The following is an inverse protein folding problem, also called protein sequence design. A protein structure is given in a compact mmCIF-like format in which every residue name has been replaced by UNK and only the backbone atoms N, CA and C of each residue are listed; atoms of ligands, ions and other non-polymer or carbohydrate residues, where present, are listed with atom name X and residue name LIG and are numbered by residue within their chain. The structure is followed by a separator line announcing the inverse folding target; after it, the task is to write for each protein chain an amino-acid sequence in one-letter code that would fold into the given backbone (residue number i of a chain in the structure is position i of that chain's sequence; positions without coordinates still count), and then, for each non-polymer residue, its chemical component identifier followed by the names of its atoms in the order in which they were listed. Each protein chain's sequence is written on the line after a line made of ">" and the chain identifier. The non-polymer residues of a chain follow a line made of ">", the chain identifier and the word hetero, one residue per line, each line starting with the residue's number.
data_IF_981021085553
#
_entry.id   IF_981021085553
#
_cell.length_a   1.000
_cell.length_b   1.000
_cell.length_c   1.000
_cell.angle_alpha   90.00
_cell.angle_beta   90.00
_cell.angle_gamma   90.00
#
_symmetry.space_group_name_H-M   'P 1'
#
loop_
_entity.id
_entity.type
_entity.pdbx_description
1 polymer ?
#
# COMPACT_ATOMS: atom_id res chain seq x y z
N UNK A 1 1.26 2.68 20.75
CA UNK A 1 0.33 3.17 19.70
C UNK A 1 0.73 1.65 18.43
N UNK A 2 -0.37 1.33 17.76
CA UNK A 2 0.63 0.33 17.27
C UNK A 2 0.51 0.96 15.85
N UNK A 3 0.97 0.24 15.23
CA UNK A 3 2.05 0.84 13.36
C UNK A 3 0.59 1.13 12.40
N UNK A 4 -0.43 0.39 12.24
CA UNK A 4 -1.58 0.66 11.35
C UNK A 4 -2.42 2.10 12.36
N UNK A 5 -2.27 2.33 13.80
CA UNK A 5 -3.54 4.11 13.75
C UNK A 5 -2.18 4.58 13.81
N UNK A 6 -0.72 4.39 13.60
CA UNK A 6 -0.05 5.65 12.77
C UNK A 6 -0.19 6.04 11.45
N UNK A 7 0.10 5.15 10.65
CA UNK A 7 -0.23 4.82 9.38
C UNK A 7 -1.16 5.56 8.76
N UNK A 8 -2.55 5.44 9.55
CA UNK A 8 -4.03 5.79 9.27
C UNK A 8 -3.98 7.29 9.75
N UNK A 9 -3.57 7.49 11.06
CA UNK A 9 -2.93 9.06 11.13
C UNK A 9 -2.08 9.81 9.82
N UNK A 10 -1.89 9.23 9.40
CA UNK A 10 -0.32 10.02 8.69
C UNK A 10 -0.86 9.88 7.30
N UNK A 11 -2.23 8.97 6.74
CA UNK A 11 -2.72 9.26 5.17
C UNK A 11 -4.07 10.35 5.03
N UNK A 12 -4.47 10.75 6.38
CA UNK A 12 -5.36 11.75 6.19
C UNK A 12 -4.69 12.81 5.68
N UNK A 13 -3.27 13.01 6.93
CA UNK A 13 -2.59 14.35 6.26
C UNK A 13 -2.13 14.43 4.86
N UNK A 14 -1.46 13.54 4.49
CA UNK A 14 -0.55 13.29 3.63
C UNK A 14 -1.98 13.47 1.87
N UNK A 15 -3.03 12.51 2.43
CA UNK A 15 -4.49 13.22 1.26
C UNK A 15 -4.87 14.76 1.37
N UNK A 16 -4.94 15.10 2.33
CA UNK A 16 -5.37 16.61 2.79
C UNK A 16 -4.02 17.42 2.04
N UNK A 17 -3.14 17.55 2.16
CA UNK A 17 -1.80 17.94 1.42
C UNK A 17 -1.75 17.89 -0.58
N UNK A 18 -2.24 16.73 -0.84
CA UNK A 18 -2.08 16.24 -1.88
C UNK A 18 -3.56 17.41 -2.23
N UNK A 19 -5.01 16.57 -2.59
CA UNK A 19 -5.66 17.45 -2.47
C UNK A 19 -5.24 19.29 -2.49
N UNK A 20 -5.47 19.61 -1.53
CA UNK A 20 -4.66 21.04 -1.35
C UNK A 20 -3.99 21.50 -2.16
N UNK A 21 -2.71 20.90 -2.63
CA UNK A 21 -1.62 21.03 -3.68
C UNK A 21 -2.56 21.07 -5.27
N UNK A 22 -2.91 19.80 -5.47
CA UNK A 22 -3.99 19.77 -6.69
C UNK A 22 -4.90 21.04 -6.90
N UNK A 23 -6.07 21.54 -5.80
CA UNK A 23 -7.07 22.23 -5.91
C UNK A 23 -6.23 23.42 -6.11
N UNK A 24 -5.90 24.05 -5.32
CA UNK A 24 -4.78 25.39 -4.93
C UNK A 24 -4.22 26.01 -6.44
N UNK A 25 -3.54 24.69 -7.58
CA UNK A 25 -2.78 24.69 -8.61
C UNK A 25 -2.97 25.09 -9.77
N UNK A 26 -2.55 25.53 -10.75
CA UNK A 26 -3.06 26.21 -11.65
C UNK A 26 -3.48 24.57 -12.94
N UNK A 27 -3.43 23.64 -12.56
CA UNK A 27 -3.77 22.42 -13.11
C UNK A 27 -3.66 22.20 -14.50
N UNK A 28 -2.34 22.82 -15.02
CA UNK A 28 -1.38 22.83 -16.03
C UNK A 28 -0.83 21.14 -16.25
N UNK A 29 0.23 21.03 -17.12
CA UNK A 29 0.75 19.53 -17.16
C UNK A 29 1.95 19.57 -15.80
N UNK A 30 2.45 20.72 -15.52
CA UNK A 30 3.54 20.66 -14.86
C UNK A 30 3.06 20.58 -13.25
N UNK A 31 1.99 20.90 -12.80
CA UNK A 31 1.40 21.09 -11.33
C UNK A 31 1.06 19.42 -11.87
N UNK A 32 0.20 18.74 -12.57
CA UNK A 32 -0.32 17.29 -12.75
C UNK A 32 0.94 16.44 -12.41
N UNK A 33 2.68 16.88 -13.12
CA UNK A 33 3.43 16.18 -13.11
C UNK A 33 4.08 16.06 -11.45
N UNK A 34 4.12 17.16 -11.28
CA UNK A 34 4.31 17.37 -9.89
C UNK A 34 3.67 16.62 -8.28
N UNK A 35 2.64 16.87 -8.97
CA UNK A 35 1.62 16.05 -7.81
C UNK A 35 1.30 14.46 -8.22
N UNK A 36 1.72 13.93 -9.03
CA UNK A 36 1.62 12.33 -9.41
C UNK A 36 3.46 11.88 -9.22
N UNK A 37 4.30 12.90 -9.65
CA UNK A 37 5.20 12.74 -8.45
C UNK A 37 5.65 12.25 -7.28
N UNK A 38 4.99 13.56 -6.35
CA UNK A 38 4.86 13.44 -5.32
C UNK A 38 3.75 12.28 -4.48
N UNK A 39 2.87 12.07 -5.28
CA UNK A 39 2.14 10.84 -4.57
C UNK A 39 2.92 9.34 -5.14
N UNK A 40 4.12 9.67 -6.26
CA UNK A 40 4.89 8.17 -6.44
C UNK A 40 6.37 8.17 -5.47
N UNK A 41 6.46 9.14 -4.94
CA UNK A 41 7.94 9.38 -4.00
C UNK A 41 6.97 8.62 -2.67
N UNK A 42 5.47 8.95 -2.48
CA UNK A 42 4.99 8.34 -1.07
C UNK A 42 4.79 7.32 -1.43
N UNK A 43 4.36 6.62 -2.53
CA UNK A 43 4.54 4.83 -2.47
C UNK A 43 5.34 4.55 -2.10
N UNK A 44 6.09 4.80 -3.08
CA UNK A 44 8.06 4.48 -2.86
C UNK A 44 8.28 4.42 -1.24
N UNK A 45 8.16 5.56 -0.99
CA UNK A 45 8.55 5.11 1.02
C UNK A 45 7.66 4.34 1.58
N UNK A 46 6.42 4.03 1.39
CA UNK A 46 6.13 2.72 2.13
C UNK A 46 6.51 1.39 1.60
N UNK A 47 6.72 1.53 0.28
CA UNK A 47 7.34 0.45 -0.47
C UNK A 47 8.96 -0.03 0.66
N UNK A 48 9.50 1.28 0.59
CA UNK A 48 10.68 0.94 1.52
C UNK A 48 10.50 0.38 3.29
N UNK A 49 9.91 1.06 3.21
CA UNK A 49 9.15 0.52 4.98
C UNK A 49 8.44 -0.76 4.64
N UNK A 50 7.94 -1.24 3.83
CA UNK A 50 7.62 -2.78 3.72
C UNK A 50 8.79 -3.68 3.65
N UNK A 51 9.74 -3.11 2.78
CA UNK A 51 10.94 -3.80 1.90
C UNK A 51 12.25 -4.15 3.66
N UNK A 52 11.83 -3.38 4.79
CA UNK A 52 12.73 -3.65 5.64
C UNK A 52 12.69 -5.03 5.80
N UNK A 53 13.51 -5.55 5.32
CA UNK A 53 14.13 -7.39 5.04
C UNK A 53 14.77 -7.63 6.49
N UNK A 54 14.14 -7.52 7.69
CA UNK A 54 14.77 -8.47 8.86
C UNK A 54 13.64 -10.17 8.24
N UNK A 55 15.00 -10.93 7.97
CA UNK A 55 15.32 -11.70 7.27
C UNK A 55 14.46 -12.79 6.50
N UNK A 56 13.61 -12.65 5.45
CA UNK A 56 12.98 -13.54 4.80
C UNK A 56 14.13 -15.08 4.22
N UNK A 57 15.64 -14.76 4.04
CA UNK A 57 16.14 -15.85 3.66
C UNK A 57 16.42 -16.50 5.50
N UNK A 58 16.82 -15.77 6.10
CA UNK A 58 17.07 -16.10 7.51
C UNK A 58 16.18 -16.15 8.34
N UNK A 59 14.69 -16.30 7.64
CA UNK A 59 13.67 -16.65 8.57
C UNK A 59 13.58 -18.35 8.52
N UNK A 60 13.88 -19.09 7.73
CA UNK A 60 13.76 -20.46 7.62
C UNK A 60 14.80 -21.13 8.49
N UNK A 61 16.22 -20.07 8.96
CA UNK A 61 17.17 -20.30 9.37
C UNK A 61 16.93 -20.03 10.77
N UNK A 62 16.22 -19.28 10.94
CA UNK A 62 16.22 -18.60 12.46
C UNK A 62 15.13 -19.32 13.27
N UNK A 63 13.93 -19.58 12.11
CA UNK A 63 12.88 -20.80 12.49
C UNK A 63 13.52 -22.09 12.98
N UNK A 64 14.32 -22.44 12.18
CA UNK A 64 14.80 -23.89 12.50
C UNK A 64 15.72 -24.26 13.86
N UNK A 65 16.15 -23.22 14.21
CA UNK A 65 17.48 -22.59 15.39
C UNK A 65 16.83 -22.56 16.12
N UNK A 66 15.54 -21.50 16.11
CA UNK A 66 14.53 -21.49 18.06
C UNK A 66 13.50 -22.60 17.87
N UNK A 67 13.47 -23.11 16.83
CA UNK A 67 12.35 -24.27 16.79
C UNK A 67 13.52 -25.69 17.45
N UNK A 68 14.50 -25.86 17.04
CA UNK A 68 15.14 -26.78 17.40
C UNK A 68 15.69 -26.60 19.37
N UNK A 69 16.19 -25.18 19.19
CA UNK A 69 16.44 -24.81 20.98
C UNK A 69 15.34 -25.12 21.73
N UNK A 70 13.73 -24.48 21.35
CA UNK A 70 12.65 -25.15 22.23
C UNK A 70 12.81 -26.39 22.20
N UNK A 71 12.79 -26.80 21.01
CA UNK A 71 12.72 -28.73 21.10
C UNK A 71 13.68 -29.68 22.10
N UNK A 72 14.95 -28.96 21.97
CA UNK A 72 16.12 -29.03 22.99
C UNK A 72 15.95 -29.00 24.38
N UNK A 73 15.04 -27.62 24.53
CA UNK A 73 14.60 -26.91 26.37
C UNK A 73 13.30 -28.22 26.38
N UNK A 74 12.63 -28.22 25.53
CA UNK A 74 11.71 -29.12 25.94
C UNK A 74 11.89 -30.72 26.71
N UNK A 75 13.14 -31.10 25.74
CA UNK A 75 13.29 -32.82 26.03
C UNK A 75 14.07 -33.04 27.00
N UNK A 76 15.03 -31.52 27.30
CA UNK A 76 15.48 -31.45 29.01
C UNK A 76 14.82 -31.54 29.83
N UNK A 77 13.64 -30.43 29.91
CA UNK A 77 12.37 -30.25 30.58
C UNK A 77 11.79 -31.72 30.89
N UNK A 78 11.36 -32.40 29.99
CA UNK A 78 10.69 -33.21 30.22
C UNK A 78 11.46 -34.63 30.38
N UNK A 79 12.84 -34.78 30.33
CA UNK A 79 13.98 -36.06 30.61
C UNK A 79 14.05 -35.87 32.12
N UNK A 80 13.65 -34.67 32.83
CA UNK A 80 14.05 -34.06 33.84
C UNK A 80 12.77 -34.16 34.77
N UNK A 81 11.66 -34.14 34.10
CA UNK A 81 10.51 -34.38 34.71
C UNK A 81 9.51 -36.00 34.86
N UNK A 82 10.62 -36.67 34.36
CA UNK A 82 10.05 -38.02 34.16
C UNK A 82 9.52 -38.75 35.52
N UNK A 83 10.15 -38.23 36.56
CA UNK A 83 9.79 -39.15 37.91
C UNK A 83 8.59 -39.13 38.42
N UNK A 84 7.52 -38.07 37.79
CA UNK A 84 5.97 -37.86 38.63
C UNK A 84 5.76 -36.97 37.84
N UNK A 85 4.02 -37.41 37.34
CA UNK A 85 3.04 -36.27 37.47
C UNK A 85 2.62 -34.86 37.10
N UNK A 86 3.88 -34.48 36.45
CA UNK A 86 3.54 -32.56 35.54
C UNK A 86 3.81 -32.95 34.20
N UNK A 87 3.27 -33.85 33.97
CA UNK A 87 3.36 -33.96 32.46
C UNK A 87 2.56 -32.70 31.47
N UNK A 88 2.02 -31.60 31.93
CA UNK A 88 0.76 -30.58 31.63
C UNK A 88 2.12 -29.03 31.38
N UNK A 89 3.02 -29.15 32.28
CA UNK A 89 4.07 -28.02 32.36
C UNK A 89 4.69 -27.93 30.91
N UNK A 90 5.30 -29.14 30.38
CA UNK A 90 6.03 -29.10 29.15
C UNK A 90 4.93 -28.76 27.57
N UNK A 91 4.02 -29.17 28.06
CA UNK A 91 2.71 -28.86 27.10
C UNK A 91 2.38 -27.40 26.76
N UNK A 92 2.36 -27.37 28.25
CA UNK A 92 1.66 -25.55 28.27
C UNK A 92 2.45 -24.49 27.36
N UNK A 93 4.03 -24.92 27.88
CA UNK A 93 5.34 -24.16 27.18
C UNK A 93 5.07 -24.06 25.69
N UNK A 94 5.17 -25.31 24.98
CA UNK A 94 4.67 -25.52 23.33
C UNK A 94 3.80 -24.58 23.00
N UNK A 95 2.44 -25.13 23.48
CA UNK A 95 1.16 -23.97 23.30
C UNK A 95 1.43 -22.80 23.44
N UNK A 96 2.07 -22.23 24.30
CA UNK A 96 2.56 -20.47 24.75
C UNK A 96 3.46 -20.25 23.82
N UNK A 97 4.44 -20.84 22.93
CA UNK A 97 5.53 -20.55 22.44
C UNK A 97 4.68 -20.45 20.58
N UNK A 98 3.81 -21.34 20.56
CA UNK A 98 2.67 -21.45 18.74
C UNK A 98 1.75 -20.57 19.10
N UNK A 99 1.12 -19.51 20.20
CA UNK A 99 0.30 -18.89 20.07
C UNK A 99 1.02 -17.62 20.38
N UNK A 100 2.32 -17.19 20.93
CA UNK A 100 3.25 -16.36 20.83
C UNK A 100 3.38 -16.05 19.19
N UNK A 101 3.90 -16.70 18.45
CA UNK A 101 4.22 -17.15 17.02
C UNK A 101 2.97 -16.56 16.55
N UNK A 102 1.83 -16.88 16.43
CA UNK A 102 0.83 -17.06 15.79
C UNK A 102 0.38 -15.39 16.39
N UNK A 103 0.32 -15.00 17.09
CA UNK A 103 -0.07 -13.45 17.56
C UNK A 103 1.11 -12.93 16.93
N UNK A 104 2.30 -12.91 16.34
CA UNK A 104 3.66 -12.72 15.80
C UNK A 104 3.19 -12.33 14.52
N UNK A 105 2.79 -13.44 13.85
CA UNK A 105 2.82 -13.37 12.56
C UNK A 105 0.95 -12.57 12.03
N UNK A 106 -0.07 -12.97 13.03
CA UNK A 106 -1.01 -11.65 12.81
C UNK A 106 -0.64 -10.31 12.96
N UNK A 107 0.18 -10.46 14.09
CA UNK A 107 0.89 -8.80 13.65
C UNK A 107 1.45 -8.27 12.38
N UNK A 108 2.36 -9.09 12.06
CA UNK A 108 3.00 -9.02 10.56
C UNK A 108 1.94 -8.53 9.37
N UNK A 109 1.09 -9.69 9.35
CA UNK A 109 -0.28 -9.51 8.00
C UNK A 109 -0.84 -8.25 8.05
N UNK A 110 -0.94 -7.84 9.69
CA UNK A 110 -2.01 -6.70 9.96
C UNK A 110 -1.45 -5.39 9.49
N UNK A 111 -0.18 -5.73 10.08
CA UNK A 111 0.75 -4.23 9.52
C UNK A 111 1.17 -4.01 8.28
N UNK A 112 1.62 -5.35 7.12
CA UNK A 112 1.33 -5.10 5.98
C UNK A 112 -0.18 -5.14 5.13
N UNK A 113 -0.97 -5.78 5.68
CA UNK A 113 -2.69 -4.75 4.86
C UNK A 113 -2.85 -3.88 5.13
N UNK A 114 -2.01 -3.16 6.55
CA UNK A 114 -1.77 -1.66 6.16
C UNK A 114 -1.44 -0.70 5.47
N UNK A 115 -0.10 -1.14 5.00
CA UNK A 115 0.52 -0.65 3.94
C UNK A 115 -0.39 -0.94 2.68
N UNK A 116 -1.04 -2.03 2.52
CA UNK A 116 -1.38 -2.12 0.89
C UNK A 116 -3.02 -1.48 1.05
N UNK A 117 -3.20 -1.18 2.17
CA UNK A 117 -4.60 -0.09 2.24
C UNK A 117 -4.39 1.39 1.92
N UNK A 118 -2.70 1.47 2.44
CA UNK A 118 -2.42 2.49 2.24
C UNK A 118 -1.95 3.34 0.37
N UNK A 119 -1.49 2.04 0.06
CA UNK A 119 -0.76 2.31 -1.42
C UNK A 119 -2.26 2.25 -2.12
N UNK A 120 -3.22 1.82 -2.21
CA UNK A 120 -4.38 1.04 -2.53
C UNK A 120 -5.09 2.98 -2.63
N UNK A 121 -4.94 3.70 -1.52
CA UNK A 121 -6.12 4.85 -1.69
C UNK A 121 -4.35 6.14 -2.34
N UNK A 122 -4.07 6.05 -2.62
CA UNK A 122 -2.82 7.07 -2.93
C UNK A 122 -2.88 6.58 -4.52
N UNK A 123 -3.08 5.52 -4.85
CA UNK A 123 -3.17 4.84 -6.16
C UNK A 123 -4.55 5.67 -6.95
N UNK A 124 -5.62 5.19 -5.96
CA UNK A 124 -7.13 6.24 -6.18
C UNK A 124 -6.98 7.78 -6.38
N UNK A 125 -6.25 8.02 -5.36
CA UNK A 125 -6.23 9.91 -5.57
C UNK A 125 -5.64 9.83 -7.01
N UNK A 126 -4.58 9.16 -7.19
CA UNK A 126 -3.37 9.57 -8.57
C UNK A 126 -4.88 9.41 -9.71
N UNK A 127 -5.33 8.52 -9.87
CA UNK A 127 -6.44 8.17 -11.02
C UNK A 127 -7.37 9.34 -10.74
N UNK A 128 -8.20 9.69 -10.19
CA UNK A 128 -8.86 10.99 -10.16
C UNK A 128 -8.34 12.01 -10.18
N UNK A 129 -7.00 12.42 -10.04
CA UNK A 129 -6.09 13.56 -10.41
C UNK A 129 -5.95 13.55 -12.13
N UNK A 130 -5.74 12.63 -12.61
CA UNK A 130 -5.18 12.30 -13.65
C UNK A 130 -6.70 12.01 -14.66
N UNK A 131 -7.93 11.74 -14.51
CA UNK A 131 -9.13 11.99 -14.56
C UNK A 131 -9.44 13.23 -14.86
N UNK A 132 -9.33 14.04 -13.88
CA UNK A 132 -9.41 15.34 -13.77
C UNK A 132 -8.81 15.84 -14.81
N UNK A 133 -7.37 16.01 -14.80
CA UNK A 133 -6.25 16.72 -15.55
C UNK A 133 -6.52 16.19 -17.26
N UNK A 134 -7.32 14.50 -17.78
CA UNK A 134 -7.62 14.57 -19.39
C UNK A 134 -9.14 15.33 -19.54
N UNK A 135 -9.71 15.31 -18.75
CA UNK A 135 -11.18 15.44 -19.15
C UNK A 135 -11.09 17.29 -19.38
N UNK A 136 -9.83 17.85 -18.13
CA UNK A 136 -9.74 19.63 -18.90
C UNK A 136 -8.91 19.48 -20.16
N UNK A 137 -8.00 18.88 -20.87
CA UNK A 137 -7.68 18.70 -22.04
C UNK A 137 -8.27 18.16 -23.23
N UNK A 138 -9.37 17.33 -23.07
CA UNK A 138 -10.45 17.34 -23.88
C UNK A 138 -11.41 18.34 -23.96
N UNK A 139 -11.96 18.77 -23.18
CA UNK A 139 -12.74 20.11 -22.80
C UNK A 139 -12.03 21.19 -23.92
N UNK A 140 -10.44 21.46 -23.60
CA UNK A 140 -9.61 22.53 -24.21
C UNK A 140 -9.63 22.02 -25.80
N UNK A 141 -9.50 20.94 -25.92
CA UNK A 141 -9.67 20.28 -27.70
C UNK A 141 -11.32 20.80 -27.94
N UNK A 142 -12.08 20.85 -27.49
CA UNK A 142 -13.28 20.70 -27.85
C UNK A 142 -13.59 21.87 -28.44
N UNK A 143 -13.40 22.69 -27.39
CA UNK A 143 -13.23 24.92 -27.11
C UNK A 143 -12.80 24.84 -28.97
N UNK A 144 -11.44 24.33 -29.19
CA UNK A 144 -10.51 24.97 -29.92
C UNK A 144 -11.19 24.13 -31.63
N UNK A 145 -11.60 22.97 -31.38
CA UNK A 145 -12.52 22.58 -32.65
C UNK A 145 -13.77 23.53 -33.01
N UNK A 146 -14.50 23.97 -31.94
CA UNK A 146 -15.61 24.64 -32.20
C UNK A 146 -15.10 26.21 -32.77
N UNK A 147 -14.61 27.00 -32.59
CA UNK A 147 -14.01 27.85 -33.02
C UNK A 147 -13.35 27.58 -34.26
N UNK A 148 -12.33 26.47 -34.61
CA UNK A 148 -12.06 26.03 -36.17
C UNK A 148 -13.28 26.17 -37.02
N UNK A 149 -14.45 25.00 -36.52
CA UNK A 149 -15.32 24.91 -37.43
C UNK A 149 -16.59 26.73 -37.57
N UNK A 150 -16.70 27.38 -36.70
CA UNK A 150 -16.72 28.73 -36.84
C UNK A 150 -15.96 29.47 -37.73
N UNK A 151 -14.89 29.66 -37.44
CA UNK A 151 -13.85 29.97 -38.81
C UNK A 151 -14.12 29.41 -40.22
N UNK A 152 -14.23 28.42 -40.47
CA UNK A 152 -13.89 27.48 -41.63
C UNK A 152 -15.27 26.32 -41.69
N UNK A 153 -16.48 26.68 -41.94
CA UNK A 153 -17.68 26.31 -42.17
C UNK A 153 -17.37 25.57 -43.16
N UNK A 154 -16.76 25.67 -44.61
CA UNK A 154 -16.90 25.43 -45.61
C UNK A 154 -15.98 23.78 -45.57
N UNK A 155 -15.17 23.82 -44.62
CA UNK A 155 -14.76 22.68 -44.97
C UNK A 155 -15.10 21.92 -43.76
N UNK A 156 -16.33 21.46 -42.94
CA UNK A 156 -17.01 20.88 -42.43
C UNK A 156 -17.82 20.63 -42.96
N UNK A 157 -18.57 21.16 -43.96
CA UNK A 157 -19.89 20.66 -44.77
C UNK A 157 -19.79 19.33 -45.31
N UNK A 158 -18.74 19.01 -45.43
CA UNK A 158 -18.58 17.65 -45.83
C UNK A 158 -18.42 16.02 -45.22
N UNK A 159 -18.40 15.95 -44.01
CA UNK A 159 -18.09 15.04 -43.12
C UNK A 159 -19.19 14.73 -42.99
N UNK A 160 -20.59 14.92 -42.44
CA UNK A 160 -21.64 15.04 -42.25
C UNK A 160 -22.52 13.66 -43.15
N UNK A 161 -21.82 13.51 -44.41
CA UNK A 161 -22.24 12.62 -45.15
C UNK A 161 -22.33 11.03 -45.27
N UNK A 162 -21.08 10.82 -44.22
CA UNK A 162 -20.09 10.07 -44.49
C UNK A 162 -20.44 8.98 -42.96
N UNK A 163 -21.78 8.61 -42.83
CA UNK A 163 -22.25 7.51 -41.92
C UNK A 163 -23.12 7.22 -41.92
N UNK A 164 -23.71 6.07 -42.96
CA UNK A 164 -25.30 5.61 -43.36
C UNK A 164 -24.52 3.66 -42.64
#
# INVERSE_FOLDING_TARGET
>A
MGVRKKLIKNIDGIIRDIEHNWDSGKKDYESYSQTIDYINQHIDAINEQRQKPTTQDYWLFYFLVRFALTFIVFFIIFALASDGYDRLLPFSIVLAFLFARQRETNKFLDDNSSFDEFIIILQRLSIDITREYVGRLRRKTDDINEIVKKKNPEEYEYDEYVNY
#
